data_IF_854442821477
#
_entry.id   IF_854442821477
#
_cell.length_a   1.000
_cell.length_b   1.000
_cell.length_c   1.000
_cell.angle_alpha   90.00
_cell.angle_beta   90.00
_cell.angle_gamma   90.00
#
_symmetry.space_group_name_H-M   'P 1'
#
loop_
_entity.id
_entity.type
_entity.pdbx_description
1 polymer ?
#
# COMPACT_ATOMS: atom_id res chain seq x y z
N UNK A 1 0.42 -25.14 -0.98
CA UNK A 1 0.61 -24.54 0.44
C UNK A 1 -0.23 -24.32 1.60
N UNK A 2 -0.92 -25.56 2.11
CA UNK A 2 -2.20 -25.08 3.30
C UNK A 2 -2.42 -24.40 4.50
N UNK A 3 -0.91 -24.83 5.23
CA UNK A 3 -0.75 -24.01 6.31
C UNK A 3 0.23 -22.14 6.40
N UNK A 4 0.33 -21.91 5.11
CA UNK A 4 0.75 -20.92 4.77
C UNK A 4 -0.05 -19.77 5.10
N UNK A 5 0.17 -19.05 6.29
CA UNK A 5 -0.48 -17.65 6.28
C UNK A 5 0.02 -16.14 5.69
N UNK A 6 1.22 -16.25 5.72
CA UNK A 6 1.96 -14.65 5.06
C UNK A 6 3.08 -15.57 4.23
N UNK A 7 2.78 -14.27 3.05
CA UNK A 7 3.98 -14.48 2.35
C UNK A 7 4.28 -13.05 1.61
N UNK A 8 5.76 -12.99 1.87
CA UNK A 8 6.25 -11.61 1.34
C UNK A 8 7.45 -12.21 0.55
N UNK A 9 6.81 -11.80 -0.88
CA UNK A 9 7.97 -12.10 -2.26
C UNK A 9 8.74 -10.46 -2.27
N UNK A 10 10.34 -10.08 -2.04
CA UNK A 10 10.58 -9.34 -3.11
C UNK A 10 11.03 -9.53 -4.36
N UNK A 11 10.29 -8.62 -4.98
CA UNK A 11 10.61 -8.35 -6.33
C UNK A 11 9.18 -8.70 -7.05
N UNK A 12 9.32 -8.03 -8.80
CA UNK A 12 8.10 -8.33 -9.34
C UNK A 12 7.68 -9.52 -10.03
N UNK A 13 8.56 -10.87 -9.59
CA UNK A 13 7.68 -12.45 -9.25
C UNK A 13 6.91 -12.60 -10.44
N UNK A 14 6.56 -11.72 -11.51
CA UNK A 14 5.05 -12.10 -12.47
C UNK A 14 5.43 -13.50 -12.90
N UNK A 15 6.78 -13.90 -13.35
CA UNK A 15 6.83 -15.09 -14.22
C UNK A 15 6.53 -16.11 -13.21
N UNK A 16 6.19 -16.10 -12.16
CA UNK A 16 5.78 -17.31 -11.05
C UNK A 16 4.14 -17.56 -11.16
N UNK A 17 3.63 -18.21 -11.74
CA UNK A 17 2.19 -17.94 -11.62
C UNK A 17 1.43 -17.75 -9.87
N UNK A 18 0.40 -16.90 -10.33
CA UNK A 18 -0.27 -16.62 -8.75
C UNK A 18 -0.66 -17.79 -7.81
N UNK A 19 -1.43 -18.87 -8.42
CA UNK A 19 -1.59 -20.39 -8.40
C UNK A 19 -0.80 -21.07 -7.73
N UNK A 20 0.64 -20.91 -7.66
CA UNK A 20 1.23 -21.40 -7.06
C UNK A 20 1.95 -20.58 -6.04
N UNK A 21 1.53 -19.28 -5.39
CA UNK A 21 2.14 -18.79 -4.55
C UNK A 21 0.72 -18.65 -3.32
N UNK A 22 -0.12 -18.49 -3.57
CA UNK A 22 -1.35 -18.29 -2.81
C UNK A 22 -2.02 -19.87 -2.10
N UNK A 23 -2.48 -19.67 -1.28
CA UNK A 23 -3.07 -20.54 -0.69
C UNK A 23 -4.45 -20.12 0.36
N UNK A 24 -5.86 -21.22 0.70
CA UNK A 24 -6.58 -20.91 1.05
C UNK A 24 -6.78 -20.32 3.00
N UNK A 25 -5.45 -20.66 3.25
CA UNK A 25 -4.99 -19.93 4.40
C UNK A 25 -4.33 -18.46 4.53
N UNK A 26 -3.95 -17.89 3.76
CA UNK A 26 -3.27 -16.96 3.34
C UNK A 26 -4.03 -15.53 3.63
N UNK A 27 -3.53 -15.22 4.92
CA UNK A 27 -3.90 -13.71 5.52
C UNK A 27 -3.26 -12.60 5.39
N UNK A 28 -2.05 -12.73 4.81
CA UNK A 28 -0.57 -11.76 4.07
C UNK A 28 -0.25 -12.06 2.75
N UNK A 29 -0.34 -11.32 2.31
CA UNK A 29 0.54 -11.16 0.38
C UNK A 29 1.22 -10.10 0.09
N UNK A 30 2.60 -10.43 0.68
CA UNK A 30 3.28 -8.80 -0.29
C UNK A 30 4.20 -9.06 -1.22
N UNK A 31 3.19 -8.45 -2.36
CA UNK A 31 3.95 -8.85 -3.62
C UNK A 31 5.07 -6.98 -4.24
N UNK A 32 6.10 -7.06 -3.60
CA UNK A 32 6.30 -5.84 -4.02
C UNK A 32 7.73 -5.82 -3.89
N UNK A 33 8.43 -4.80 -5.25
CA UNK A 33 10.32 -4.56 -5.22
C UNK A 33 10.43 -3.71 -5.08
N UNK A 34 11.44 -3.92 -3.95
CA UNK A 34 12.03 -2.17 -3.02
C UNK A 34 12.82 -1.68 -4.15
N UNK A 35 13.54 -2.29 -5.03
CA UNK A 35 14.48 -1.86 -5.53
C UNK A 35 14.09 -0.58 -7.02
N UNK A 36 14.59 0.60 -6.93
CA UNK A 36 14.16 1.58 -7.82
C UNK A 36 14.63 1.33 -9.21
N UNK A 37 15.23 0.55 -9.78
CA UNK A 37 16.09 0.58 -10.93
C UNK A 37 15.02 -0.09 -11.45
N UNK A 38 14.31 -0.62 -11.47
CA UNK A 38 12.89 -1.94 -11.87
C UNK A 38 11.97 -1.50 -11.19
N UNK A 39 11.89 -0.39 -10.40
CA UNK A 39 10.19 -0.05 -10.27
C UNK A 39 9.31 -0.29 -11.35
N UNK A 40 7.90 -0.22 -10.92
CA UNK A 40 7.06 -0.69 -12.04
C UNK A 40 6.45 0.30 -12.92
N UNK A 41 7.66 0.57 -14.29
CA UNK A 41 7.45 1.77 -15.26
C UNK A 41 6.91 0.87 -16.32
N UNK A 42 6.32 -0.02 -16.68
CA UNK A 42 5.30 -0.35 -17.24
C UNK A 42 4.72 -1.36 -16.45
N UNK A 43 3.80 -1.93 -18.10
CA UNK A 43 2.80 -3.13 -17.49
C UNK A 43 2.90 -4.54 -17.26
N UNK A 44 4.31 -4.49 -17.64
CA UNK A 44 5.34 -5.90 -17.60
C UNK A 44 5.41 -5.92 -16.26
N UNK A 45 5.57 -5.30 -14.82
CA UNK A 45 5.74 -5.42 -13.96
C UNK A 45 4.55 -5.53 -12.46
N UNK A 46 3.25 -5.26 -13.25
CA UNK A 46 2.04 -5.20 -12.79
C UNK A 46 1.88 -6.92 -13.16
N UNK A 47 0.92 -7.37 -11.25
CA UNK A 47 -0.03 -8.53 -12.06
C UNK A 47 -1.27 -7.94 -12.72
N UNK A 48 -1.38 -9.23 -13.35
CA UNK A 48 -2.74 -8.77 -14.36
C UNK A 48 -4.13 -8.96 -13.14
N UNK A 49 -5.51 -7.94 -13.70
CA UNK A 49 -6.25 -8.01 -12.60
C UNK A 49 -7.26 -9.63 -12.85
N UNK A 50 -6.45 -10.68 -13.86
CA UNK A 50 -7.29 -11.84 -13.89
C UNK A 50 -6.61 -12.48 -12.59
N UNK A 51 -5.38 -12.07 -12.43
CA UNK A 51 -4.18 -12.77 -11.21
C UNK A 51 -4.41 -12.36 -9.86
N UNK A 52 -4.89 -11.44 -9.62
CA UNK A 52 -5.89 -10.38 -8.49
C UNK A 52 -6.83 -11.23 -8.18
N UNK A 53 -7.88 -11.23 -9.45
CA UNK A 53 -9.25 -12.51 -9.26
C UNK A 53 -8.92 -13.71 -8.72
N UNK A 54 -7.93 -14.15 -9.24
CA UNK A 54 -7.20 -15.78 -9.36
C UNK A 54 -6.82 -15.62 -7.61
N UNK A 55 -6.12 -15.00 -6.68
CA UNK A 55 -6.30 -14.53 -5.94
C UNK A 55 -7.23 -14.79 -4.47
N UNK A 56 -8.51 -13.69 -4.85
CA UNK A 56 -8.94 -13.48 -4.46
C UNK A 56 -9.98 -14.55 -4.08
N UNK A 57 -10.00 -15.99 -5.48
CA UNK A 57 -10.81 -16.92 -5.02
C UNK A 57 -10.02 -18.43 -4.22
N UNK A 58 -8.33 -18.15 -4.49
CA UNK A 58 -7.89 -18.95 -3.77
C UNK A 58 -7.15 -18.56 -2.18
N UNK A 59 -7.31 -17.42 -2.00
CA UNK A 59 -7.56 -16.80 -0.86
C UNK A 59 -8.38 -15.62 -0.05
N UNK A 60 -9.46 -16.51 0.03
CA UNK A 60 -10.56 -15.60 0.30
C UNK A 60 -10.53 -14.85 1.76
N UNK A 61 -9.80 -15.36 2.56
CA UNK A 61 -9.65 -14.39 4.14
C UNK A 61 -8.39 -13.73 4.01
N UNK A 62 -7.82 -12.94 2.97
CA UNK A 62 -6.56 -12.40 2.85
C UNK A 62 -7.26 -11.08 3.11
N UNK A 63 -6.23 -10.70 4.02
CA UNK A 63 -6.95 -9.57 4.99
C UNK A 63 -5.58 -8.40 4.84
N UNK A 64 -4.63 -8.65 4.08
CA UNK A 64 -3.87 -7.67 4.04
C UNK A 64 -3.03 -7.98 2.68
N UNK A 65 -3.01 -6.82 1.77
CA UNK A 65 -2.13 -6.84 0.54
C UNK A 65 -1.22 -5.95 0.36
N UNK A 66 -0.28 -5.70 -0.39
CA UNK A 66 0.57 -5.29 -0.97
C UNK A 66 0.94 -5.28 -2.47
N UNK A 67 0.93 -4.95 -3.39
CA UNK A 67 1.41 -5.01 -4.46
C UNK A 67 1.69 -3.52 -5.23
N UNK A 68 3.25 -3.84 -6.38
CA UNK A 68 3.25 -3.34 -7.35
C UNK A 68 1.68 -2.59 -7.95
N UNK A 69 1.74 -1.63 -8.37
CA UNK A 69 0.55 -1.36 -9.37
C UNK A 69 1.61 0.13 -10.41
N UNK A 70 1.02 -0.18 -11.77
CA UNK A 70 1.46 0.88 -12.92
C UNK A 70 0.54 2.16 -12.27
N UNK A 71 0.90 2.88 -13.61
CA UNK A 71 0.47 4.62 -13.42
C UNK A 71 -0.73 4.58 -12.98
N UNK A 72 -1.33 5.20 -11.80
CA UNK A 72 -2.44 5.75 -11.29
C UNK A 72 -3.05 7.44 -11.55
N UNK A 73 -2.08 7.87 -12.29
CA UNK A 73 -2.29 9.19 -12.48
C UNK A 73 -3.72 9.43 -13.05
N UNK A 74 -4.54 10.53 -12.84
CA UNK A 74 -5.57 10.83 -13.19
C UNK A 74 -6.85 9.52 -13.25
N UNK A 75 -6.46 8.40 -12.35
CA UNK A 75 -7.69 8.09 -12.12
C UNK A 75 -8.62 8.55 -11.01
N UNK A 76 -10.14 8.29 -11.44
CA UNK A 76 -11.13 8.87 -11.06
C UNK A 76 -10.74 10.37 -10.87
N UNK A 77 -10.23 11.12 -11.70
CA UNK A 77 -10.21 12.76 -11.58
C UNK A 77 -11.59 12.90 -12.55
N UNK A 78 -12.37 14.21 -11.86
CA UNK A 78 -13.52 14.29 -12.83
C UNK A 78 -13.80 14.40 -14.21
N UNK A 79 -12.36 15.01 -14.79
CA UNK A 79 -12.19 15.38 -16.28
C UNK A 79 -11.57 14.20 -17.13
N UNK A 80 -10.71 13.34 -16.19
CA UNK A 80 -10.21 12.35 -17.17
C UNK A 80 -11.10 11.31 -18.14
N UNK A 81 -10.60 10.80 -18.98
CA UNK A 81 -11.85 9.74 -19.96
C UNK A 81 -10.82 9.09 -19.98
N UNK A 82 -11.58 7.36 -19.30
CA UNK A 82 -10.87 6.09 -19.34
C UNK A 82 -10.68 5.54 -20.83
N UNK A 83 -8.99 5.41 -20.83
CA UNK A 83 -8.70 4.92 -22.54
C UNK A 83 -7.82 6.21 -23.45
N UNK A 84 -7.84 7.39 -22.61
CA UNK A 84 -7.35 8.41 -22.73
C UNK A 84 -6.18 8.99 -21.55
N UNK A 85 -7.00 9.36 -21.00
CA UNK A 85 -6.18 9.99 -20.03
C UNK A 85 -5.10 8.37 -18.63
N UNK A 86 -5.80 7.69 -18.59
CA UNK A 86 -5.91 6.83 -17.87
C UNK A 86 -5.90 5.32 -18.41
N UNK A 87 -5.54 4.45 -18.13
CA UNK A 87 -5.19 2.91 -18.51
C UNK A 87 -6.68 2.63 -17.96
N UNK A 88 -6.97 1.53 -18.83
CA UNK A 88 -8.03 0.94 -18.87
C UNK A 88 -7.78 -0.39 -18.09
N UNK A 89 -6.75 -0.68 -17.89
CA UNK A 89 -6.41 -1.73 -17.42
C UNK A 89 -6.43 -1.51 -16.13
N UNK A 90 -5.94 -0.09 -15.74
CA UNK A 90 -6.26 0.04 -13.59
C UNK A 90 -7.50 0.20 -13.63
N UNK A 91 -8.35 0.16 -14.11
CA UNK A 91 -9.79 0.41 -13.40
C UNK A 91 -10.12 -1.35 -13.18
N UNK A 92 -9.67 -2.17 -14.24
CA UNK A 92 -9.74 -3.54 -13.85
C UNK A 92 -9.35 -3.72 -12.96
N UNK A 93 -7.95 -3.74 -12.62
CA UNK A 93 -6.83 -4.26 -12.13
C UNK A 93 -7.61 -4.05 -9.84
N UNK A 94 -8.27 -2.44 -10.04
CA UNK A 94 -8.99 -1.96 -8.68
C UNK A 94 -9.90 -2.50 -8.48
N UNK A 95 -10.96 -2.62 -10.03
CA UNK A 95 -11.61 -3.34 -9.24
C UNK A 95 -11.98 -4.87 -8.95
N UNK A 96 -10.56 -5.94 -9.06
CA UNK A 96 -10.48 -6.63 -9.31
C UNK A 96 -10.44 -6.73 -7.60
N UNK A 97 -9.75 -5.79 -6.89
CA UNK A 97 -9.56 -5.94 -5.42
C UNK A 97 -10.30 -5.53 -4.48
N UNK A 98 -11.62 -5.37 -5.05
CA UNK A 98 -12.82 -5.38 -4.30
C UNK A 98 -13.28 -6.48 -4.51
N UNK A 99 -12.89 -7.49 -5.09
CA UNK A 99 -13.22 -9.08 -4.95
C UNK A 99 -12.94 -9.61 -3.36
N UNK A 100 -11.96 -8.98 -2.39
CA UNK A 100 -11.27 -9.78 -1.84
C UNK A 100 -12.72 -9.31 -0.82
N UNK A 101 -12.68 -10.61 0.23
CA UNK A 101 -13.99 -10.63 0.70
C UNK A 101 -13.62 -9.86 2.23
N UNK A 102 -12.37 -10.11 2.43
CA UNK A 102 -11.82 -9.92 4.39
C UNK A 102 -11.05 -8.51 3.96
N UNK A 103 -10.72 -7.93 3.36
CA UNK A 103 -9.72 -7.48 2.90
C UNK A 103 -9.88 -5.58 3.78
N UNK A 104 -8.57 -5.49 4.80
CA UNK A 104 -8.55 -4.73 5.59
C UNK A 104 -7.66 -3.80 5.27
N UNK A 105 -6.53 -4.48 4.68
CA UNK A 105 -4.98 -3.03 4.76
C UNK A 105 -4.69 -3.41 2.76
N UNK A 106 -4.59 -2.64 2.31
CA UNK A 106 -3.97 -2.19 1.11
C UNK A 106 -3.36 -1.75 0.72
N UNK A 107 -1.33 -1.78 0.50
CA UNK A 107 -0.61 -0.93 0.11
C UNK A 107 -0.63 -0.96 -1.51
N UNK A 108 -0.22 0.10 -2.24
CA UNK A 108 -0.12 0.11 -3.55
C UNK A 108 1.37 0.71 -3.71
N UNK A 109 2.58 0.62 -4.33
CA UNK A 109 3.83 0.97 -5.25
C UNK A 109 3.20 1.15 -6.48
N UNK A 110 2.82 2.44 -6.63
CA UNK A 110 2.93 2.91 -7.54
C UNK A 110 3.97 3.89 -8.69
N UNK A 111 4.94 3.97 -9.58
CA UNK A 111 5.66 4.68 -10.51
C UNK A 111 5.90 5.88 -9.58
N UNK A 112 7.11 6.35 -9.19
CA UNK A 112 7.11 7.77 -8.71
C UNK A 112 8.24 8.32 -10.04
N UNK A 113 7.48 8.53 -11.36
CA UNK A 113 8.11 9.07 -12.24
C UNK A 113 6.86 8.68 -14.00
N UNK A 114 7.02 9.75 -14.57
CA UNK A 114 6.35 10.41 -15.93
C UNK A 114 6.19 9.02 -16.76
N UNK A 115 5.17 8.64 -17.17
CA UNK A 115 4.55 7.52 -17.93
C UNK A 115 5.86 7.65 -19.06
N UNK A 116 6.58 8.64 -19.45
CA UNK A 116 7.18 8.96 -20.59
C UNK A 116 8.66 8.17 -20.61
N UNK A 117 9.08 8.37 -19.46
CA UNK A 117 10.67 8.32 -18.58
C UNK A 117 10.92 6.66 -19.33
N UNK A 118 12.13 6.46 -19.76
CA UNK A 118 12.56 4.84 -20.30
C UNK A 118 13.55 4.63 -18.68
N UNK A 119 13.47 3.63 -18.75
CA UNK A 119 14.01 2.67 -17.27
C UNK A 119 15.51 2.92 -17.79
N UNK A 120 16.14 3.20 -19.00
CA UNK A 120 17.66 4.02 -18.99
C UNK A 120 18.05 5.27 -18.50
N UNK A 121 16.74 6.16 -18.81
CA UNK A 121 17.44 7.36 -18.17
C UNK A 121 17.49 7.84 -16.79
N UNK A 122 19.10 8.20 -16.76
CA UNK A 122 19.57 7.87 -15.30
C UNK A 122 19.48 9.33 -14.96
N UNK A 123 18.01 9.95 -15.85
CA UNK A 123 17.59 11.55 -14.92
C UNK A 123 16.34 11.59 -14.69
N UNK A 124 15.40 10.51 -14.70
CA UNK A 124 13.71 10.58 -14.24
C UNK A 124 13.69 11.78 -13.54
N UNK A 125 12.96 12.82 -13.31
CA UNK A 125 12.58 13.58 -12.84
C UNK A 125 11.37 13.22 -11.91
N UNK A 126 11.48 12.45 -10.52
CA UNK A 126 10.41 12.12 -9.88
C UNK A 126 9.38 12.68 -9.62
N UNK A 127 7.82 11.99 -9.77
CA UNK A 127 6.83 12.93 -10.32
C UNK A 127 5.71 12.01 -8.57
N UNK A 128 5.05 13.14 -8.11
CA UNK A 128 4.11 12.53 -7.58
C UNK A 128 3.31 11.71 -7.70
N UNK A 129 2.90 10.40 -7.98
CA UNK A 129 1.91 9.42 -8.13
C UNK A 129 0.78 9.90 -8.46
N UNK A 130 -0.15 10.43 -7.06
CA UNK A 130 -1.07 11.16 -7.27
C UNK A 130 -1.43 12.64 -6.02
N UNK A 131 -2.32 13.12 -6.37
CA UNK A 131 -2.69 14.20 -5.32
C UNK A 131 -3.41 13.45 -4.56
N UNK A 132 -3.34 14.26 -3.31
CA UNK A 132 -4.14 14.12 -1.82
C UNK A 132 -5.83 13.72 -2.24
N UNK A 133 -6.63 14.60 -2.97
CA UNK A 133 -7.89 14.34 -3.67
C UNK A 133 -8.11 13.43 -4.10
N UNK A 134 -7.10 12.86 -5.38
CA UNK A 134 -6.91 11.69 -5.58
C UNK A 134 -6.85 10.40 -4.84
N UNK A 135 -6.13 10.52 -3.73
CA UNK A 135 -5.52 9.36 -3.03
C UNK A 135 -7.22 9.06 -2.19
N UNK A 136 -7.65 9.96 -1.48
CA UNK A 136 -9.15 10.07 -1.05
C UNK A 136 -10.41 9.80 -2.14
N UNK A 137 -10.45 10.22 -3.48
CA UNK A 137 -11.00 9.61 -3.93
C UNK A 137 -11.33 7.88 -4.34
N UNK A 138 -9.56 7.86 -4.65
CA UNK A 138 -9.30 6.07 -4.43
C UNK A 138 -9.90 5.22 -3.86
N UNK A 139 -9.69 5.52 -2.76
CA UNK A 139 -9.63 5.11 -1.20
C UNK A 139 -11.82 4.90 -1.38
N UNK A 140 -12.42 5.78 -1.31
CA UNK A 140 -13.69 5.98 -1.17
C UNK A 140 -14.42 5.41 -2.33
N UNK A 141 -13.95 5.02 -3.58
CA UNK A 141 -15.19 4.38 -4.67
C UNK A 141 -14.38 2.83 -4.06
N UNK A 142 -12.86 2.64 -3.59
CA UNK A 142 -12.76 1.17 -3.10
C UNK A 142 -13.66 0.41 -2.02
N UNK A 143 -13.66 1.63 -0.76
CA UNK A 143 -14.14 1.54 0.36
C UNK A 143 -16.17 1.16 0.31
N UNK A 144 -16.45 1.63 -0.78
CA UNK A 144 -17.68 1.79 -1.31
C UNK A 144 -18.01 0.63 -1.77
N UNK A 145 -16.97 -0.03 -2.93
CA UNK A 145 -17.28 -1.41 -2.94
C UNK A 145 -16.85 -2.60 -1.90
N UNK A 146 -16.00 -2.22 -1.21
CA UNK A 146 -15.50 -3.18 -0.41
C UNK A 146 -15.30 -2.45 1.43
N UNK A 147 -16.12 -2.18 1.44
CA UNK A 147 -16.58 -1.41 3.37
C UNK A 147 -15.47 -1.91 4.73
N UNK A 148 -14.83 -3.39 4.13
CA UNK A 148 -14.31 -4.16 4.84
C UNK A 148 -12.62 -3.34 4.66
N UNK A 149 -12.27 -2.79 3.94
CA UNK A 149 -11.28 -2.00 3.52
C UNK A 149 -10.74 -0.66 4.99
N UNK A 150 -10.19 -1.08 5.89
CA UNK A 150 -9.77 -0.42 6.61
C UNK A 150 -9.21 0.53 6.35
N UNK A 151 -7.44 0.59 5.67
CA UNK A 151 -6.49 1.44 5.35
C UNK A 151 -6.38 0.74 4.14
N UNK A 152 -6.42 2.33 2.88
CA UNK A 152 -5.10 2.29 2.17
C UNK A 152 -3.79 3.37 2.17
N UNK A 153 -3.06 2.27 1.67
CA UNK A 153 -1.58 3.14 1.64
C UNK A 153 -1.25 3.12 0.00
N UNK A 154 -0.76 4.45 -0.13
CA UNK A 154 -0.07 4.73 -1.76
C UNK A 154 1.01 5.13 -1.12
N UNK A 155 2.11 4.53 -1.71
CA UNK A 155 3.41 4.51 -1.29
C UNK A 155 4.73 4.27 -2.24
N UNK A 156 5.71 5.49 -2.07
CA UNK A 156 7.12 4.84 -2.69
C UNK A 156 7.51 3.79 -2.40
N UNK A 157 8.61 3.55 -3.16
CA UNK A 157 9.37 2.64 -2.98
C UNK A 157 10.13 3.23 -1.76
N UNK A 158 10.97 2.70 -0.94
CA UNK A 158 11.55 3.21 0.31
C UNK A 158 13.02 3.29 0.09
N UNK A 159 13.63 2.96 -1.46
CA UNK A 159 14.93 3.64 -1.84
C UNK A 159 14.81 5.57 -2.36
N UNK A 160 13.56 6.33 -2.40
CA UNK A 160 13.37 7.24 -3.46
C UNK A 160 13.58 8.20 -1.48
N UNK A 161 14.18 9.08 -2.13
CA UNK A 161 14.86 10.23 -0.68
C UNK A 161 14.10 11.31 -1.05
N UNK A 162 13.80 12.04 -2.50
CA UNK A 162 14.20 12.99 -2.70
C UNK A 162 12.76 13.67 -3.19
N UNK A 163 11.89 13.23 -2.72
CA UNK A 163 10.53 13.28 -3.02
C UNK A 163 9.78 14.22 -2.32
N UNK A 164 9.17 15.31 -2.30
CA UNK A 164 8.77 15.93 -1.07
C UNK A 164 7.49 14.62 -0.58
N UNK A 165 6.37 14.32 -1.30
CA UNK A 165 5.42 13.62 -0.34
C UNK A 165 5.58 11.88 -0.95
N UNK A 166 5.47 11.29 -0.03
CA UNK A 166 5.90 10.17 -0.09
C UNK A 166 5.13 8.29 0.70
N UNK A 167 4.14 9.01 0.96
CA UNK A 167 3.33 7.69 1.15
C UNK A 167 1.87 8.97 1.40
N UNK A 168 0.78 8.10 0.76
CA UNK A 168 -0.78 8.58 1.65
C UNK A 168 -1.27 7.72 1.96
N UNK A 169 -1.98 7.59 3.22
CA UNK A 169 -2.40 6.92 4.11
C UNK A 169 -3.92 7.01 4.60
N UNK A 170 -4.80 6.60 3.98
CA UNK A 170 -6.27 6.99 3.91
C UNK A 170 -7.15 5.65 5.04
N UNK A 171 -7.61 6.22 5.70
CA UNK A 171 -8.55 5.78 6.62
C UNK A 171 -9.44 6.22 7.21
N UNK A 172 -10.57 4.93 7.09
CA UNK A 172 -12.13 5.67 7.77
C UNK A 172 -12.00 5.53 8.97
N UNK A 173 -13.00 6.63 9.60
CA UNK A 173 -13.03 7.05 10.86
C UNK A 173 -14.46 7.71 11.14
N UNK A 174 -15.37 6.51 11.43
CA UNK A 174 -17.21 6.64 11.65
C UNK A 174 -17.53 7.24 9.73
N UNK A 175 -18.17 8.19 10.30
CA UNK A 175 -18.15 9.17 8.90
C UNK A 175 -17.29 9.62 7.67
N UNK A 176 -15.90 9.54 8.81
CA UNK A 176 -14.70 10.70 8.08
C UNK A 176 -13.82 9.83 7.69
N UNK A 177 -13.05 10.62 6.56
CA UNK A 177 -11.98 9.98 5.55
C UNK A 177 -10.96 10.68 6.12
N UNK A 178 -9.81 10.05 6.99
CA UNK A 178 -8.17 10.86 7.08
C UNK A 178 -8.15 10.55 6.03
N UNK A 179 -6.78 11.37 5.79
CA UNK A 179 -5.63 11.25 4.73
C UNK A 179 -4.32 11.68 5.58
N UNK A 180 -3.45 11.17 5.74
CA UNK A 180 -2.11 11.38 6.33
C UNK A 180 -1.46 11.18 5.18
N UNK A 181 -0.47 12.60 5.16
CA UNK A 181 0.69 12.11 4.20
C UNK A 181 1.89 12.01 4.80
N UNK A 182 3.38 11.58 3.85
CA UNK A 182 4.34 11.49 5.00
C UNK A 182 5.09 11.61 4.16
N UNK A 183 6.82 11.68 4.45
CA UNK A 183 7.83 12.70 3.81
C UNK A 183 8.81 11.96 4.64
N UNK A 184 10.22 11.71 3.21
CA UNK A 184 10.75 11.09 4.13
C UNK A 184 11.83 11.98 4.52
N UNK A 185 12.93 11.98 5.47
CA UNK A 185 13.75 12.86 6.07
C UNK A 185 13.13 14.14 6.49
N UNK A 186 11.91 14.34 6.79
CA UNK A 186 10.94 15.06 6.93
C UNK A 186 10.44 14.74 8.66
N UNK A 187 10.25 15.56 9.93
CA UNK A 187 9.85 15.28 10.97
C UNK A 187 8.95 15.27 10.96
N UNK A 188 7.64 15.45 10.19
CA UNK A 188 6.40 15.71 9.98
C UNK A 188 5.24 15.29 9.14
N UNK A 189 4.31 14.87 9.62
CA UNK A 189 2.75 13.86 9.15
C UNK A 189 1.97 15.08 8.60
N UNK A 190 1.49 15.33 7.35
CA UNK A 190 0.01 16.17 7.36
C UNK A 190 -0.90 15.49 7.12
N UNK A 191 -1.95 15.60 8.01
CA UNK A 191 -3.14 14.64 8.48
C UNK A 191 -4.58 15.92 8.13
N UNK A 192 -5.18 15.45 7.13
CA UNK A 192 -6.37 16.02 6.21
C UNK A 192 -7.72 15.24 6.83
N UNK A 193 -8.35 15.75 7.14
CA UNK A 193 -10.05 15.29 7.91
C UNK A 193 -11.05 15.33 6.43
N UNK A 194 -11.68 15.01 5.62
CA UNK A 194 -12.65 15.20 4.62
C UNK A 194 -13.75 14.11 5.35
N UNK A 195 -14.97 14.85 4.65
CA UNK A 195 -16.11 14.27 4.92
C UNK A 195 -16.69 14.26 3.20
N UNK A 196 -16.74 12.97 2.36
CA UNK A 196 -16.76 13.13 1.17
C UNK A 196 -15.26 13.55 0.44
N UNK A 197 -15.89 14.10 -0.27
CA UNK A 197 -14.60 14.92 -1.37
C UNK A 197 -14.66 16.32 -0.66
N UNK A 198 -14.78 16.54 0.21
CA UNK A 198 -14.54 18.06 0.73
C UNK A 198 -13.81 18.03 2.26
N UNK A 199 -12.85 18.31 1.90
CA UNK A 199 -11.56 18.47 2.91
C UNK A 199 -12.16 19.70 3.96
N UNK A 200 -12.26 18.94 5.53
CA UNK A 200 -12.83 20.06 6.64
C UNK A 200 -11.95 20.33 7.40
N UNK A 201 -10.73 19.44 7.62
CA UNK A 201 -9.65 19.78 8.67
C UNK A 201 -8.11 19.53 7.91
N UNK A 202 -7.23 20.36 8.58
CA UNK A 202 -5.74 19.99 7.89
C UNK A 202 -4.85 20.60 9.25
N UNK A 203 -3.81 19.29 9.58
CA UNK A 203 -3.16 20.01 10.62
C UNK A 203 -1.56 19.45 10.67
N UNK A 204 -0.79 20.04 11.07
CA UNK A 204 0.66 19.09 10.44
C UNK A 204 1.11 19.07 11.84
N UNK A 205 1.83 17.77 12.08
CA UNK A 205 1.97 16.70 13.43
C UNK A 205 3.85 17.03 13.46
N UNK A 206 4.11 17.74 13.82
CA UNK A 206 6.01 17.96 14.10
C UNK A 206 6.26 16.58 14.92
N UNK A 207 7.06 15.92 14.70
CA UNK A 207 7.71 14.75 15.68
C UNK A 207 9.56 15.43 15.71
N UNK A 208 9.94 15.07 17.34
CA UNK A 208 11.13 15.03 17.44
C UNK A 208 12.31 14.17 17.10
N UNK A 209 12.10 13.12 16.73
CA UNK A 209 12.62 11.97 16.47
C UNK A 209 11.96 11.93 15.29
N UNK A 210 13.00 11.03 14.67
CA UNK A 210 12.53 10.08 13.15
C UNK A 210 12.01 9.25 13.13
N UNK A 211 10.93 9.34 12.74
CA UNK A 211 9.61 8.40 12.59
C UNK A 211 9.82 7.37 11.09
N UNK A 212 10.11 5.95 11.27
CA UNK A 212 9.28 4.83 10.28
C UNK A 212 9.28 5.57 9.02
N UNK A 213 9.84 5.38 7.84
CA UNK A 213 9.28 5.85 6.23
C UNK A 213 8.08 4.91 6.04
N UNK A 214 8.12 3.65 5.91
CA UNK A 214 6.33 3.05 5.99
C UNK A 214 6.72 2.64 7.53
N UNK A 215 5.47 2.13 8.25
CA UNK A 215 5.68 1.00 9.23
C UNK A 215 6.01 -0.06 7.83
N UNK A 216 6.78 -1.00 9.02
CA UNK A 216 6.99 -2.43 8.61
C UNK A 216 5.67 -2.76 8.22
N UNK A 217 5.32 -3.59 6.89
CA UNK A 217 4.48 -4.42 6.49
C UNK A 217 4.31 -5.25 7.67
N UNK A 218 3.70 -4.80 8.87
CA UNK A 218 2.91 -5.52 9.90
C UNK A 218 3.19 -7.08 9.59
N UNK A 219 4.28 -7.68 10.21
CA UNK A 219 4.14 -8.69 10.52
C UNK A 219 3.91 -8.22 11.16
N UNK A 220 2.50 -8.61 11.73
CA UNK A 220 1.96 -8.81 13.22
C UNK A 220 2.93 -10.18 13.61
N UNK A 221 3.93 -9.52 14.53
CA UNK A 221 4.70 -10.56 15.60
C UNK A 221 3.34 -10.33 16.55
N UNK A 222 2.92 -11.68 16.60
CA UNK A 222 1.82 -11.37 17.96
C UNK A 222 2.44 -10.96 18.97
N UNK A 223 2.14 -9.96 19.47
CA UNK A 223 2.33 -8.89 20.67
C UNK A 223 2.53 -10.04 21.31
N UNK A 224 4.06 -10.25 22.27
CA UNK A 224 4.40 -10.92 23.52
C UNK A 224 3.17 -10.99 24.41
N UNK A 225 2.09 -10.65 24.44
CA UNK A 225 0.73 -10.35 25.52
C UNK A 225 0.06 -11.12 25.31
N UNK A 226 0.09 -12.01 24.79
CA UNK A 226 -0.49 -13.44 25.06
C UNK A 226 -0.37 -14.38 26.22
N UNK A 227 1.15 -14.55 25.93
CA UNK A 227 1.85 -14.91 27.30
C UNK A 227 2.30 -14.16 28.43
N UNK A 228 1.20 -14.09 29.70
CA UNK A 228 1.30 -14.03 30.92
C UNK A 228 0.43 -13.08 31.43
N UNK A 229 -0.72 -13.96 31.49
CA UNK A 229 -1.74 -14.21 33.06
C UNK A 229 -1.01 -14.55 33.66
N UNK A 230 -0.47 -13.97 35.04
CA UNK A 230 0.12 -14.66 35.98
C UNK A 230 1.24 -14.92 36.42
N UNK A 231 2.38 -13.70 37.00
CA UNK A 231 2.79 -13.80 38.51
C UNK A 231 4.07 -14.66 38.70
N UNK A 232 5.00 -14.17 39.98
CA UNK A 232 6.20 -13.34 40.00
C UNK A 232 7.21 -13.65 40.50
N UNK A 233 8.14 -13.32 39.89
CA UNK A 233 9.91 -12.57 40.75
C UNK A 233 10.83 -14.05 40.88
N UNK A 234 11.75 -13.78 41.07
CA UNK A 234 13.13 -12.49 40.73
C UNK A 234 14.38 -13.00 40.75
N UNK A 235 15.23 -12.02 40.27
CA UNK A 235 16.62 -11.81 40.42
C UNK A 235 17.51 -13.05 39.68
N UNK A 236 18.46 -12.66 39.05
CA UNK A 236 19.62 -11.58 39.01
C UNK A 236 20.71 -11.36 38.15
N UNK A 237 20.88 -10.29 37.66
CA UNK A 237 22.78 -10.35 37.18
C UNK A 237 23.49 -11.27 37.17
N UNK A 238 23.89 -11.25 35.93
CA UNK A 238 25.83 -11.52 35.32
C UNK A 238 26.32 -11.30 34.07
N UNK A 239 26.88 -10.33 33.57
CA UNK A 239 28.33 -9.92 33.25
C UNK A 239 28.60 -10.20 31.98
N UNK A 240 28.57 -9.17 31.65
CA UNK A 240 30.23 -9.36 30.15
C UNK A 240 31.17 -10.42 30.35
N UNK A 241 30.96 -10.99 29.56
CA UNK A 241 32.54 -11.04 28.57
C UNK A 241 32.19 -11.39 26.90
#
# INVERSE_FOLDING_TARGET
MPELQELEINGICNHIPITDLVGPNLRRLRLHRENPRFSVYGKESQRSHTDILATANLAPNLEWLELDIGNIENLWHPTAIPGVDVDVEQYAFLKALTKFGHLRFLRLFPPFAPMTSQPADHWVPHVVPVTDDQAVRIFEQLHRERPSLQILSIAAAPSFSDVDTMHWEVTQQGDQTVLTTGHRNRHYNHCQTWIGQRRVRSEIKRFSTPQTYLPDSGGWMLERNDFRVNRPFPFADEVYR
#
